data_IF_752453347288
#
_entry.id   IF_752453347288
#
_cell.length_a   1.000
_cell.length_b   1.000
_cell.length_c   1.000
_cell.angle_alpha   90.00
_cell.angle_beta   90.00
_cell.angle_gamma   90.00
#
_symmetry.space_group_name_H-M   'P 1'
#
loop_
_entity.id
_entity.type
_entity.pdbx_description
1 polymer ?
#
# COMPACT_ATOMS: atom_id res chain seq x y z
N UNK A 1 54.94 -26.98 9.71
CA UNK A 1 56.48 -26.15 9.70
C UNK A 1 56.28 -24.98 10.90
N UNK A 2 57.93 -24.46 10.98
CA UNK A 2 58.07 -23.70 11.85
C UNK A 2 56.96 -22.21 12.41
N UNK A 3 56.72 -21.70 13.58
CA UNK A 3 57.29 -22.08 14.82
C UNK A 3 58.04 -20.13 14.73
N UNK A 4 57.57 -19.46 16.07
CA UNK A 4 58.46 -18.27 16.32
C UNK A 4 58.57 -16.51 15.97
N UNK A 5 58.69 -15.95 16.84
CA UNK A 5 58.67 -15.28 18.41
C UNK A 5 58.48 -14.00 18.55
N UNK A 6 57.62 -13.73 20.09
CA UNK A 6 58.03 -12.60 20.99
C UNK A 6 58.22 -11.13 20.79
N UNK A 7 58.18 -10.12 21.77
CA UNK A 7 58.47 -10.39 23.35
C UNK A 7 57.54 -9.76 24.50
N UNK A 8 57.19 -10.22 25.32
CA UNK A 8 57.52 -9.91 26.74
C UNK A 8 56.70 -8.41 27.32
N UNK A 9 56.67 -8.03 28.50
CA UNK A 9 55.98 -9.02 29.92
C UNK A 9 55.89 -8.26 31.12
N UNK A 10 54.99 -9.10 32.20
CA UNK A 10 55.78 -10.09 32.78
C UNK A 10 54.37 -10.09 34.36
N UNK A 11 54.14 -11.76 34.56
CA UNK A 11 54.53 -12.88 34.58
C UNK A 11 55.53 -13.08 36.19
N UNK A 12 54.44 -13.29 36.96
CA UNK A 12 55.06 -14.39 38.50
C UNK A 12 54.06 -14.52 39.21
N UNK A 13 53.64 -15.48 40.27
CA UNK A 13 54.13 -16.63 40.08
C UNK A 13 52.91 -17.60 40.68
N UNK A 14 53.38 -18.62 41.80
CA UNK A 14 52.48 -19.76 42.52
C UNK A 14 52.99 -20.35 43.48
N UNK A 15 52.23 -20.53 45.01
CA UNK A 15 51.77 -21.96 45.69
C UNK A 15 53.23 -23.22 45.49
N UNK A 16 52.74 -23.48 46.92
CA UNK A 16 52.98 -25.12 47.30
C UNK A 16 54.28 -25.64 48.16
N UNK A 17 53.74 -25.90 49.84
CA UNK A 17 53.55 -26.63 50.88
C UNK A 17 55.11 -26.79 51.41
N UNK A 18 55.35 -27.22 52.57
CA UNK A 18 56.28 -27.92 53.71
C UNK A 18 55.93 -28.41 55.00
N UNK A 19 56.50 -29.78 55.46
CA UNK A 19 56.08 -30.35 56.34
C UNK A 19 56.87 -30.86 57.70
N UNK A 20 56.92 -30.76 59.26
CA UNK A 20 57.46 -31.07 59.95
C UNK A 20 57.38 -30.76 61.31
N UNK A 21 56.92 -31.34 62.03
CA UNK A 21 57.58 -32.22 63.02
C UNK A 21 58.42 -32.16 64.13
N UNK A 22 58.58 -32.51 65.56
CA UNK A 22 57.89 -33.38 66.41
C UNK A 22 58.29 -32.57 67.99
N UNK A 23 57.56 -33.35 69.09
CA UNK A 23 57.77 -33.43 70.40
C UNK A 23 58.36 -32.48 71.28
N UNK A 24 57.57 -32.78 72.70
CA UNK A 24 57.71 -33.77 73.92
C UNK A 24 56.55 -33.61 74.18
N UNK A 25 56.14 -34.55 75.67
CA UNK A 25 55.04 -34.33 76.66
C UNK A 25 55.52 -34.14 78.19
N UNK A 26 54.49 -33.87 78.80
CA UNK A 26 54.53 -34.23 79.91
C UNK A 26 53.20 -34.62 80.87
N UNK A 27 52.96 -35.15 82.05
CA UNK A 27 51.76 -35.63 82.09
C UNK A 27 51.11 -35.57 83.76
N UNK A 28 50.21 -35.47 84.06
CA UNK A 28 49.59 -35.89 85.59
C UNK A 28 49.47 -34.68 86.43
N UNK A 29 48.57 -33.96 87.28
CA UNK A 29 47.83 -34.93 88.01
C UNK A 29 46.42 -33.65 88.78
N UNK A 30 45.22 -34.11 88.62
CA UNK A 30 44.74 -32.96 89.88
C UNK A 30 43.02 -33.00 89.30
N UNK A 31 42.24 -33.39 90.36
CA UNK A 31 40.86 -33.11 90.64
C UNK A 31 40.34 -31.60 91.21
N UNK A 32 39.70 -30.71 90.86
CA UNK A 32 38.24 -29.96 91.86
C UNK A 32 37.25 -29.66 90.86
N UNK A 33 36.04 -30.51 91.04
CA UNK A 33 35.10 -29.92 90.39
C UNK A 33 34.46 -28.70 90.78
N UNK A 34 34.26 -28.20 89.55
CA UNK A 34 32.94 -27.18 89.54
C UNK A 34 32.14 -27.23 88.53
N UNK A 35 31.03 -27.56 89.04
CA UNK A 35 30.62 -27.84 87.58
C UNK A 35 29.84 -26.03 87.14
N UNK A 36 30.20 -25.74 86.37
CA UNK A 36 29.74 -24.85 85.62
C UNK A 36 28.96 -25.10 84.55
N UNK A 37 27.68 -25.20 85.18
CA UNK A 37 26.41 -24.90 84.09
C UNK A 37 26.36 -24.00 83.58
N UNK A 38 27.04 -24.16 82.08
CA UNK A 38 26.91 -23.31 80.95
C UNK A 38 25.34 -23.17 80.74
N UNK A 39 24.86 -21.70 80.64
CA UNK A 39 23.22 -21.44 80.33
C UNK A 39 23.48 -21.97 78.77
N UNK A 40 22.32 -23.05 78.47
CA UNK A 40 22.24 -23.02 76.79
C UNK A 40 21.80 -22.02 75.87
N UNK A 41 22.49 -21.44 75.43
CA UNK A 41 21.35 -19.85 74.92
C UNK A 41 20.65 -20.68 73.50
N UNK A 42 19.39 -20.26 74.32
CA UNK A 42 18.45 -20.82 73.35
C UNK A 42 18.62 -20.00 71.77
N UNK A 43 18.54 -21.20 71.02
CA UNK A 43 19.02 -20.29 69.60
C UNK A 43 18.03 -19.55 69.35
N UNK A 44 18.52 -17.92 68.89
CA UNK A 44 17.77 -17.09 68.70
C UNK A 44 16.97 -17.71 67.13
N UNK A 45 15.58 -17.70 66.77
CA UNK A 45 15.16 -17.68 65.86
C UNK A 45 15.24 -17.09 64.57
N UNK A 46 16.16 -17.98 63.40
CA UNK A 46 16.36 -17.04 62.57
C UNK A 46 15.09 -16.33 62.02
N UNK A 47 15.72 -15.05 61.45
CA UNK A 47 14.35 -14.16 60.94
C UNK A 47 13.71 -14.81 59.67
N UNK A 48 12.70 -14.97 58.99
CA UNK A 48 11.49 -15.04 57.61
C UNK A 48 12.56 -14.24 56.81
N UNK A 49 13.15 -14.90 55.49
CA UNK A 49 13.54 -14.64 54.47
C UNK A 49 13.51 -14.88 53.46
N UNK A 50 13.05 -14.00 52.17
CA UNK A 50 13.03 -14.31 50.85
C UNK A 50 14.21 -13.77 50.13
N UNK A 51 15.05 -14.65 49.32
CA UNK A 51 16.20 -13.45 48.46
C UNK A 51 15.77 -14.04 47.00
N UNK A 52 15.24 -13.18 46.12
CA UNK A 52 15.34 -13.08 44.87
C UNK A 52 16.41 -13.36 43.85
N UNK A 53 16.15 -14.29 43.27
CA UNK A 53 17.37 -14.39 42.00
C UNK A 53 16.99 -13.51 41.24
N UNK A 54 18.77 -13.06 40.88
CA UNK A 54 19.13 -11.86 39.90
C UNK A 54 18.29 -11.68 38.79
N UNK A 55 17.72 -12.83 38.36
CA UNK A 55 16.83 -12.48 36.64
C UNK A 55 15.32 -12.49 36.99
N UNK A 56 14.81 -12.68 38.45
CA UNK A 56 13.74 -12.54 38.86
C UNK A 56 13.68 -11.60 39.51
N UNK A 57 14.73 -10.32 39.40
CA UNK A 57 14.48 -9.44 40.73
C UNK A 57 13.44 -8.02 40.12
N UNK A 58 13.88 -7.76 38.88
CA UNK A 58 12.88 -6.69 37.98
C UNK A 58 11.56 -6.83 37.88
N UNK A 59 10.98 -8.28 38.12
CA UNK A 59 9.28 -8.76 38.14
C UNK A 59 9.00 -8.17 39.97
N UNK A 60 9.94 -7.57 40.96
CA UNK A 60 9.64 -7.15 41.94
C UNK A 60 9.91 -5.94 42.27
N UNK A 61 10.86 -5.08 41.48
CA UNK A 61 11.07 -3.74 41.40
C UNK A 61 10.62 -2.56 40.28
N UNK A 62 10.17 -3.45 38.96
CA UNK A 62 9.69 -2.68 37.78
C UNK A 62 8.40 -3.82 37.37
N UNK A 63 7.98 -4.82 37.65
CA UNK A 63 6.38 -5.08 37.64
C UNK A 63 7.20 -6.44 36.59
N UNK A 64 6.06 -6.48 36.03
CA UNK A 64 5.53 -7.88 35.19
C UNK A 64 5.19 -7.55 34.11
N UNK A 65 5.44 -6.74 32.54
CA UNK A 65 4.33 -6.47 31.23
C UNK A 65 4.40 -7.67 30.39
N UNK A 66 3.73 -7.83 29.89
CA UNK A 66 3.11 -8.51 29.05
C UNK A 66 2.19 -7.92 27.69
N UNK A 67 2.63 -8.66 26.66
CA UNK A 67 1.87 -8.13 25.74
C UNK A 67 0.14 -8.49 25.57
N UNK A 68 -0.41 -7.92 24.45
CA UNK A 68 -1.87 -8.81 24.33
C UNK A 68 -2.27 -10.55 24.41
N UNK A 69 -0.81 -11.27 24.34
CA UNK A 69 -0.95 -12.85 24.06
C UNK A 69 -1.10 -13.31 25.11
N UNK A 70 -1.39 -14.21 24.90
CA UNK A 70 -1.44 -15.35 25.60
C UNK A 70 -0.09 -16.05 26.28
N UNK A 71 0.80 -15.48 27.30
CA UNK A 71 2.36 -15.36 27.65
C UNK A 71 2.54 -16.29 29.45
N UNK A 72 3.46 -16.58 29.45
CA UNK A 72 4.06 -17.01 30.95
C UNK A 72 5.52 -16.49 31.17
N UNK A 73 5.71 -16.43 32.19
CA UNK A 73 7.53 -16.17 33.07
C UNK A 73 7.48 -16.92 34.42
N UNK A 74 8.76 -17.53 34.24
CA UNK A 74 9.27 -18.16 35.76
C UNK A 74 9.85 -16.52 36.64
N UNK A 75 9.42 -17.02 37.79
CA UNK A 75 9.96 -16.52 39.28
C UNK A 75 10.91 -17.33 40.08
N UNK A 76 12.13 -17.07 39.85
CA UNK A 76 13.28 -17.70 41.19
C UNK A 76 13.59 -16.81 41.84
N UNK A 77 13.95 -17.84 43.65
CA UNK A 77 14.24 -17.17 44.41
C UNK A 77 14.36 -18.08 45.74
N UNK A 78 14.72 -17.99 46.83
CA UNK A 78 14.76 -18.69 47.97
C UNK A 78 14.28 -17.94 49.11
N UNK A 79 13.77 -19.30 49.93
CA UNK A 79 13.68 -18.88 51.35
C UNK A 79 13.60 -19.75 52.67
N UNK A 80 13.74 -19.26 53.69
CA UNK A 80 14.16 -20.26 54.86
C UNK A 80 12.81 -21.16 55.41
N UNK A 81 11.41 -20.62 54.87
CA UNK A 81 10.08 -20.69 55.35
C UNK A 81 9.75 -21.81 54.16
N UNK A 82 8.53 -22.35 54.22
CA UNK A 82 7.37 -22.53 53.13
C UNK A 82 6.82 -21.60 52.71
N UNK A 83 6.49 -21.45 51.71
CA UNK A 83 5.51 -20.33 50.87
C UNK A 83 4.75 -20.52 50.25
N UNK A 84 3.98 -19.44 50.27
CA UNK A 84 2.88 -19.74 49.17
C UNK A 84 2.96 -18.30 48.08
N UNK A 85 2.10 -18.53 46.74
CA UNK A 85 1.83 -17.59 45.98
C UNK A 85 0.00 -17.70 46.05
N UNK A 86 -0.01 -16.18 45.99
CA UNK A 86 -1.69 -15.61 46.05
C UNK A 86 -1.65 -14.87 45.02
N UNK A 87 -2.90 -14.92 43.37
CA UNK A 87 -2.89 -13.67 42.61
C UNK A 87 -4.23 -13.28 43.06
N UNK A 88 -4.26 -11.85 43.45
CA UNK A 88 -5.38 -10.60 43.41
C UNK A 88 -6.50 -11.13 42.84
N UNK A 89 -7.66 -11.41 42.93
CA UNK A 89 -9.12 -12.36 42.45
C UNK A 89 -9.02 -12.20 41.15
N UNK A 90 -8.98 -12.62 40.07
CA UNK A 90 -9.08 -12.67 38.69
C UNK A 90 -9.40 -13.62 38.04
N UNK A 91 -9.76 -13.48 36.51
CA UNK A 91 -9.89 -14.98 35.80
C UNK A 91 -8.31 -15.18 34.71
N UNK A 92 -7.74 -14.37 34.23
CA UNK A 92 -6.82 -14.41 32.78
C UNK A 92 -5.22 -14.48 33.52
N UNK A 93 -5.14 -13.92 35.11
CA UNK A 93 -3.79 -14.06 35.31
C UNK A 93 -3.73 -15.51 36.96
N UNK A 94 -2.59 -16.74 36.06
CA UNK A 94 -2.57 -17.85 37.47
C UNK A 94 -0.97 -17.79 37.42
N UNK A 95 -0.77 -18.74 38.56
CA UNK A 95 0.48 -19.02 39.41
C UNK A 95 0.56 -20.21 39.29
N UNK A 96 1.73 -20.87 39.31
CA UNK A 96 1.61 -22.69 39.24
C UNK A 96 3.19 -22.78 39.14
N UNK A 97 3.65 -23.50 40.85
CA UNK A 97 3.09 -24.30 41.48
C UNK A 97 2.31 -22.88 42.65
N UNK A 98 1.27 -22.65 43.28
CA UNK A 98 1.05 -21.95 44.29
C UNK A 98 1.52 -22.30 45.25
N UNK A 99 2.02 -23.00 45.61
CA UNK A 99 2.46 -23.65 47.11
C UNK A 99 4.03 -24.37 47.34
N UNK A 100 5.11 -24.36 47.94
CA UNK A 100 6.15 -24.97 47.94
C UNK A 100 6.74 -25.25 48.95
N UNK A 101 8.24 -25.92 49.55
CA UNK A 101 8.57 -26.12 50.93
C UNK A 101 10.04 -25.08 50.79
N UNK A 102 10.43 -24.72 52.24
CA UNK A 102 11.80 -24.18 52.03
C UNK A 102 12.76 -24.49 51.16
N UNK A 103 13.87 -23.73 50.94
CA UNK A 103 14.61 -23.88 49.90
C UNK A 103 14.38 -22.86 48.55
N UNK A 104 15.45 -23.30 47.50
CA UNK A 104 15.01 -22.82 46.52
C UNK A 104 13.98 -23.14 45.84
N UNK A 105 13.33 -22.12 45.65
CA UNK A 105 11.60 -22.23 44.89
C UNK A 105 11.33 -21.40 43.58
N UNK A 106 10.63 -21.93 42.78
CA UNK A 106 10.22 -21.06 41.21
C UNK A 106 8.79 -21.16 41.15
N UNK A 107 7.79 -20.38 40.78
CA UNK A 107 6.57 -20.90 40.50
C UNK A 107 6.42 -19.51 38.76
N UNK A 108 5.58 -20.38 37.90
CA UNK A 108 5.33 -19.90 36.52
C UNK A 108 4.01 -18.68 36.95
N UNK A 109 4.32 -17.60 36.41
CA UNK A 109 2.88 -16.52 36.75
C UNK A 109 2.61 -16.55 34.72
N UNK A 110 1.73 -17.35 34.83
CA UNK A 110 1.14 -17.19 33.60
C UNK A 110 -0.59 -16.18 33.21
N UNK A 111 -0.43 -15.80 31.80
CA UNK A 111 -1.60 -15.00 31.08
C UNK A 111 -2.54 -15.56 30.16
N UNK A 112 -3.84 -15.20 30.35
CA UNK A 112 -4.38 -15.63 28.85
C UNK A 112 -4.67 -14.36 28.27
N UNK A 113 -4.94 -14.60 27.12
CA UNK A 113 -4.93 -13.73 25.91
C UNK A 113 -5.57 -12.26 26.49
N UNK A 114 -5.44 -10.99 26.15
CA UNK A 114 -5.95 -9.78 26.61
C UNK A 114 -6.98 -9.41 24.97
N UNK A 115 -7.88 -10.18 24.95
CA UNK A 115 -8.62 -9.71 23.86
C UNK A 115 -9.72 -8.02 23.05
N UNK A 116 -9.67 -7.36 24.97
CA UNK A 116 -10.07 -5.89 25.46
C UNK A 116 -8.98 -4.93 24.77
N UNK A 117 -9.07 -3.98 24.21
CA UNK A 117 -7.71 -3.09 23.97
C UNK A 117 -7.83 -2.22 25.10
N UNK A 118 -8.10 -2.40 26.49
CA UNK A 118 -7.74 -1.60 27.52
C UNK A 118 -6.32 -2.48 28.05
N UNK A 119 -5.41 -2.25 28.97
CA UNK A 119 -4.93 -2.70 29.41
C UNK A 119 -5.21 -3.13 31.12
N UNK A 120 -5.03 -4.25 31.26
CA UNK A 120 -5.05 -4.84 32.60
C UNK A 120 -3.99 -5.21 33.12
N UNK A 121 -4.53 -5.42 35.06
CA UNK A 121 -3.10 -5.42 35.46
C UNK A 121 -4.03 -5.87 36.84
N UNK A 122 -3.08 -6.65 37.96
CA UNK A 122 -3.59 -7.57 38.99
C UNK A 122 -2.03 -7.41 39.74
N UNK A 123 -2.19 -8.40 41.17
CA UNK A 123 -1.62 -8.19 41.96
C UNK A 123 -0.76 -9.97 41.87
N UNK A 124 0.39 -10.53 42.17
CA UNK A 124 0.78 -11.83 42.09
C UNK A 124 1.72 -11.32 43.71
N UNK A 125 1.15 -12.06 44.69
CA UNK A 125 1.88 -12.09 46.11
C UNK A 125 2.95 -13.23 46.53
N UNK A 126 3.94 -13.43 46.91
CA UNK A 126 4.63 -14.19 47.35
C UNK A 126 4.41 -14.39 48.62
N UNK A 127 4.54 -14.99 49.63
CA UNK A 127 4.69 -15.13 51.10
C UNK A 127 5.40 -16.39 51.46
N UNK A 128 6.15 -15.91 52.63
CA UNK A 128 6.90 -17.10 53.17
C UNK A 128 7.51 -16.23 54.41
N UNK A 129 7.05 -17.29 55.63
CA UNK A 129 6.55 -17.05 57.37
C UNK A 129 5.79 -15.61 57.22
N UNK A 130 6.69 -14.25 57.65
CA UNK A 130 6.26 -13.15 58.12
C UNK A 130 6.65 -12.53 56.67
N UNK A 131 7.31 -12.52 55.43
CA UNK A 131 8.04 -12.24 54.88
C UNK A 131 6.93 -11.80 53.68
N UNK A 132 6.86 -10.76 53.14
CA UNK A 132 5.95 -10.82 51.63
C UNK A 132 6.25 -9.99 50.57
N UNK A 133 6.06 -10.48 49.66
CA UNK A 133 6.66 -9.62 48.07
C UNK A 133 5.66 -9.94 47.16
N UNK A 134 5.62 -8.63 46.81
CA UNK A 134 4.73 -8.47 45.05
C UNK A 134 5.23 -8.20 44.00
N UNK A 135 4.60 -8.52 43.17
CA UNK A 135 4.96 -8.62 41.29
C UNK A 135 3.34 -7.64 40.80
N UNK A 136 3.63 -6.39 40.48
CA UNK A 136 2.56 -5.68 39.60
C UNK A 136 2.72 -6.85 38.31
N UNK A 137 1.39 -7.46 37.90
CA UNK A 137 1.82 -7.78 36.54
C UNK A 137 0.60 -7.09 35.68
N UNK A 138 1.09 -6.29 34.60
CA UNK A 138 0.62 -5.28 33.54
C UNK A 138 0.25 -6.68 31.90
N UNK A 139 -1.00 -6.29 31.61
CA UNK A 139 -0.85 -6.90 30.25
C UNK A 139 -1.74 -5.96 29.44
N UNK A 140 -0.97 -5.57 28.30
CA UNK A 140 -1.45 -4.60 26.99
C UNK A 140 -2.66 -5.35 26.37
N UNK A 141 -3.36 -4.41 25.87
CA UNK A 141 -4.43 -4.64 25.42
C UNK A 141 -4.65 -5.02 24.10
N UNK A 142 -5.27 -5.38 23.53
CA UNK A 142 -5.07 -5.64 21.76
C UNK A 142 -4.31 -4.89 21.20
N UNK A 143 -3.85 -4.42 20.20
CA UNK A 143 -3.78 -3.53 18.88
C UNK A 143 -4.61 -3.11 18.24
N UNK A 144 -5.35 -2.07 17.79
CA UNK A 144 -6.20 -1.50 17.09
C UNK A 144 -5.38 -1.95 15.77
N UNK A 145 -6.29 -2.73 14.47
CA UNK A 145 -6.22 -3.43 13.14
C UNK A 145 -6.95 -3.26 12.13
N UNK A 146 -6.53 -2.72 11.42
CA UNK A 146 -7.05 -3.03 9.88
C UNK A 146 -6.32 -3.20 9.08
N UNK A 147 -6.54 -4.10 7.98
CA UNK A 147 -6.49 -4.40 7.10
C UNK A 147 -6.97 -5.17 5.95
N UNK A 148 -6.87 -4.20 4.46
CA UNK A 148 -7.59 -4.18 3.33
C UNK A 148 -6.65 -4.73 2.30
N UNK A 149 -7.21 -6.27 1.69
CA UNK A 149 -6.32 -6.97 0.86
C UNK A 149 -6.09 -6.75 -0.27
N UNK A 150 -6.77 -5.72 -1.10
CA UNK A 150 -6.48 -4.68 -1.96
C UNK A 150 -6.76 -3.36 -1.83
N UNK A 151 -6.26 -1.90 -2.05
CA UNK A 151 -5.73 -1.02 -2.26
C UNK A 151 -5.80 -0.08 -3.58
N UNK A 152 -5.90 -0.81 -4.75
CA UNK A 152 -5.73 0.16 -6.23
C UNK A 152 -6.64 -0.60 -6.82
N UNK A 153 -7.56 0.14 -7.85
CA UNK A 153 -8.19 -0.37 -8.39
C UNK A 153 -8.45 0.53 -9.68
N UNK A 154 -8.46 -0.16 -10.92
CA UNK A 154 -8.75 0.38 -12.13
C UNK A 154 -9.81 0.00 -12.80
N UNK A 155 -10.98 0.82 -13.28
CA UNK A 155 -12.35 0.81 -13.16
C UNK A 155 -12.61 1.32 -14.99
N UNK A 156 -13.16 0.89 -15.12
CA UNK A 156 -13.74 0.97 -16.59
C UNK A 156 -14.58 1.73 -17.05
N UNK A 157 -15.00 2.59 -18.02
CA UNK A 157 -15.53 4.04 -18.36
C UNK A 157 -17.04 3.33 -18.00
N UNK A 158 -17.40 2.28 -17.93
CA UNK A 158 -18.73 2.05 -17.51
C UNK A 158 -19.46 1.92 -15.85
N UNK A 159 -18.17 2.08 -15.18
CA UNK A 159 -18.38 1.99 -13.85
C UNK A 159 -18.87 0.44 -13.12
N UNK A 160 -18.44 0.40 -11.98
CA UNK A 160 -18.67 -0.81 -11.30
C UNK A 160 -19.10 -0.89 -9.85
N UNK A 161 -19.70 -1.42 -9.02
CA UNK A 161 -19.50 -1.45 -7.66
C UNK A 161 -18.26 -2.43 -6.76
N UNK A 162 -17.61 -1.81 -5.95
CA UNK A 162 -16.24 -2.71 -5.69
C UNK A 162 -16.90 -2.95 -4.04
N UNK A 163 -16.34 -3.98 -3.82
CA UNK A 163 -16.42 -4.45 -2.20
C UNK A 163 -14.88 -4.72 -1.55
N UNK A 164 -14.61 -4.19 -0.77
CA UNK A 164 -13.25 -4.43 -0.21
C UNK A 164 -13.72 -5.57 0.98
N UNK A 165 -12.16 -6.52 0.57
CA UNK A 165 -12.08 -7.61 1.53
C UNK A 165 -11.14 -6.96 2.43
N UNK A 166 -12.06 -6.15 4.15
CA UNK A 166 -11.30 -5.82 4.98
C UNK A 166 -11.48 -6.77 6.48
N UNK A 167 -9.99 -7.12 7.00
CA UNK A 167 -9.97 -7.97 8.37
C UNK A 167 -9.91 -6.27 9.40
N UNK A 168 -10.91 -6.39 10.16
CA UNK A 168 -10.13 -5.72 11.28
C UNK A 168 -10.82 -6.26 12.86
N UNK A 169 -9.93 -5.73 13.96
CA UNK A 169 -10.82 -5.96 15.11
C UNK A 169 -11.07 -4.87 16.07
N UNK A 170 -11.30 -3.73 14.80
CA UNK A 170 -11.85 -2.53 15.58
C UNK A 170 -12.88 -2.15 14.21
N UNK A 171 -13.67 -1.02 14.92
CA UNK A 171 -15.04 -0.30 14.19
C UNK A 171 -14.08 0.51 12.94
N UNK A 172 -14.68 0.63 11.81
CA UNK A 172 -14.26 1.32 10.65
C UNK A 172 -15.18 1.86 9.76
N UNK A 173 -14.56 2.81 9.19
CA UNK A 173 -15.58 3.36 8.01
C UNK A 173 -14.91 3.56 6.52
N UNK A 174 -15.34 3.52 5.34
CA UNK A 174 -14.47 3.80 4.20
C UNK A 174 -15.24 5.40 4.10
N UNK A 175 -14.53 6.08 3.94
CA UNK A 175 -14.82 7.73 3.45
C UNK A 175 -14.12 8.34 2.40
N UNK A 176 -15.39 8.63 1.67
CA UNK A 176 -14.98 8.92 0.34
C UNK A 176 -15.14 10.55 0.48
N UNK A 177 -13.70 11.07 -0.74
CA UNK A 177 -13.60 12.73 -0.39
C UNK A 177 -14.67 13.24 -0.47
N UNK A 178 -15.07 14.66 -0.03
CA UNK A 178 -16.07 15.50 -0.06
C UNK A 178 -16.55 16.05 -1.69
N UNK A 179 -15.53 15.88 -2.10
CA UNK A 179 -15.06 16.66 -3.47
C UNK A 179 -15.10 15.88 -4.92
N UNK A 180 -15.25 14.34 -4.36
CA UNK A 180 -15.92 13.06 -5.03
C UNK A 180 -17.32 12.85 -5.47
N UNK A 181 -17.49 13.44 -6.42
CA UNK A 181 -19.32 13.24 -6.83
C UNK A 181 -19.80 11.96 -7.72
N UNK A 182 -18.66 11.55 -8.16
CA UNK A 182 -18.76 10.26 -9.06
C UNK A 182 -18.40 8.90 -8.69
N UNK A 183 -18.20 8.76 -6.86
CA UNK A 183 -17.90 7.53 -6.37
C UNK A 183 -19.18 8.24 -5.24
N UNK A 184 -19.60 6.73 -5.10
CA UNK A 184 -20.95 6.88 -3.82
C UNK A 184 -20.79 5.58 -2.68
N UNK A 185 -21.29 5.85 -1.37
CA UNK A 185 -21.44 5.21 -0.43
C UNK A 185 -22.61 3.79 -0.53
N UNK A 186 -22.65 2.43 -0.54
CA UNK A 186 -23.52 1.54 -0.38
C UNK A 186 -24.23 1.58 0.33
N UNK A 187 -25.45 2.09 0.62
CA UNK A 187 -26.16 1.93 2.06
C UNK A 187 -26.31 0.32 2.84
N UNK A 188 -26.42 -0.41 1.92
CA UNK A 188 -26.91 -1.80 2.51
C UNK A 188 -25.36 -2.38 2.89
N UNK A 189 -23.91 -2.00 2.64
CA UNK A 189 -22.68 -2.72 2.54
C UNK A 189 -21.59 -1.69 2.74
N UNK A 190 -21.30 -1.49 3.88
CA UNK A 190 -20.42 -0.52 4.55
C UNK A 190 -18.76 -0.46 3.84
N UNK A 191 -18.43 -1.65 3.45
CA UNK A 191 -17.08 -2.52 2.95
C UNK A 191 -17.19 -2.07 0.88
N UNK A 192 -18.49 -1.50 0.59
CA UNK A 192 -18.59 -1.09 -0.68
C UNK A 192 -18.74 0.14 -0.68
N UNK A 193 -18.48 0.57 -2.51
CA UNK A 193 -18.46 1.69 -3.07
C UNK A 193 -19.39 1.53 -4.65
N UNK A 194 -19.93 2.47 -5.05
CA UNK A 194 -19.93 2.09 -6.03
C UNK A 194 -19.47 3.01 -7.19
N UNK A 195 -18.76 3.31 -8.60
CA UNK A 195 -17.97 3.76 -9.27
C UNK A 195 -18.71 3.70 -10.53
N UNK A 196 -19.30 5.34 -10.09
CA UNK A 196 -20.35 6.30 -11.57
C UNK A 196 -19.66 5.50 -12.78
N UNK A 197 -20.22 5.26 -13.93
CA UNK A 197 -19.80 5.64 -15.48
C UNK A 197 -19.20 7.00 -15.29
N UNK A 198 -18.32 7.04 -16.29
CA UNK A 198 -17.45 8.35 -16.65
C UNK A 198 -17.95 8.67 -17.91
N UNK A 199 -18.71 9.06 -18.51
CA UNK A 199 -18.79 9.43 -20.43
C UNK A 199 -17.70 10.74 -20.70
N UNK A 200 -17.13 10.88 -19.97
CA UNK A 200 -15.47 11.76 -20.65
C UNK A 200 -14.71 10.68 -21.38
N UNK A 201 -14.04 11.43 -22.27
CA UNK A 201 -12.98 11.12 -23.15
C UNK A 201 -11.47 10.72 -21.83
N UNK A 202 -11.56 11.61 -20.99
CA UNK A 202 -10.30 12.00 -19.93
C UNK A 202 -10.59 11.01 -18.47
N UNK A 203 -9.54 10.25 -18.34
CA UNK A 203 -9.78 9.43 -17.14
C UNK A 203 -9.56 10.25 -15.92
N UNK A 204 -10.37 10.04 -14.52
CA UNK A 204 -10.58 10.67 -13.29
C UNK A 204 -10.26 9.75 -12.52
N UNK A 205 -9.23 10.12 -11.00
CA UNK A 205 -9.28 9.35 -10.00
C UNK A 205 -9.52 10.34 -8.65
N UNK A 206 -9.38 8.86 -7.99
CA UNK A 206 -9.70 9.95 -6.46
C UNK A 206 -9.06 8.59 -5.75
N UNK A 207 -9.21 9.20 -3.90
CA UNK A 207 -8.26 8.28 -2.83
C UNK A 207 -9.22 8.46 -1.56
N UNK A 208 -10.35 7.48 -1.34
CA UNK A 208 -10.99 7.04 -0.29
C UNK A 208 -9.54 6.82 0.99
N UNK A 209 -10.81 6.72 2.27
CA UNK A 209 -9.72 6.39 3.28
C UNK A 209 -10.25 5.42 4.14
N UNK A 210 -10.11 3.98 4.73
CA UNK A 210 -10.66 3.39 5.57
C UNK A 210 -9.98 3.88 6.93
N UNK A 211 -11.24 4.27 7.87
CA UNK A 211 -10.40 5.43 9.13
C UNK A 211 -11.30 4.34 9.84
N UNK A 212 -10.35 4.25 10.77
CA UNK A 212 -10.70 3.02 12.23
C UNK A 212 -9.68 3.68 13.47
N UNK A 213 -10.00 2.74 14.54
CA UNK A 213 -8.91 3.44 15.81
C UNK A 213 -7.25 3.02 15.41
N UNK A 214 -7.43 2.28 14.50
CA UNK A 214 -5.52 1.96 14.34
C UNK A 214 -4.71 2.36 13.00
N UNK A 215 -4.19 2.60 12.55
CA UNK A 215 -3.43 3.34 11.06
C UNK A 215 -4.48 3.54 9.72
N UNK A 216 -4.95 4.93 9.53
CA UNK A 216 -5.45 4.51 8.57
C UNK A 216 -5.39 4.25 7.19
N UNK A 217 -5.97 3.20 6.07
CA UNK A 217 -5.50 2.56 4.79
C UNK A 217 -6.07 3.03 3.73
N UNK A 218 -5.32 4.05 2.79
CA UNK A 218 -5.82 4.61 1.68
C UNK A 218 -5.91 3.53 0.30
N UNK A 219 -7.26 4.29 -0.45
CA UNK A 219 -7.69 3.19 -1.74
C UNK A 219 -7.61 3.52 -2.84
N UNK A 220 -6.66 3.97 -3.65
CA UNK A 220 -6.68 4.61 -4.48
C UNK A 220 -7.75 3.99 -5.56
N UNK A 221 -8.68 4.84 -6.69
CA UNK A 221 -9.55 4.14 -7.40
C UNK A 221 -9.12 5.15 -8.76
N UNK A 222 -8.32 4.54 -9.77
CA UNK A 222 -8.63 4.87 -11.23
C UNK A 222 -9.56 4.62 -11.94
N UNK A 223 -10.41 5.69 -12.53
CA UNK A 223 -11.43 5.48 -14.02
C UNK A 223 -10.70 5.93 -14.98
N UNK A 224 -10.98 4.99 -16.30
CA UNK A 224 -10.75 5.31 -17.94
C UNK A 224 -11.78 6.23 -18.25
N UNK A 225 -11.45 7.53 -19.19
CA UNK A 225 -12.51 7.46 -20.20
C UNK A 225 -13.11 6.81 -20.59
N UNK A 226 -13.83 6.98 -21.68
CA UNK A 226 -14.43 6.32 -22.97
C UNK A 226 -13.66 6.42 -23.93
N UNK A 227 -13.27 5.55 -24.71
CA UNK A 227 -12.23 5.16 -26.00
C UNK A 227 -12.80 6.95 -27.03
N UNK A 228 -12.01 7.52 -27.63
CA UNK A 228 -11.86 8.47 -28.19
C UNK A 228 -12.42 7.62 -29.30
N UNK A 229 -13.96 8.05 -30.24
CA UNK A 229 -13.95 7.89 -31.27
C UNK A 229 -15.09 8.77 -32.35
N UNK A 230 -14.43 8.58 -33.77
CA UNK A 230 -14.63 9.10 -35.03
C UNK A 230 -15.38 8.54 -36.20
N UNK A 231 -16.65 9.05 -36.30
CA UNK A 231 -17.25 7.72 -36.96
C UNK A 231 -17.78 9.04 -38.46
N UNK A 232 -17.02 8.43 -40.07
CA UNK A 232 -17.86 9.37 -41.12
C UNK A 232 -18.97 8.89 -41.50
N UNK A 233 -19.93 9.92 -42.11
CA UNK A 233 -20.74 9.32 -42.76
C UNK A 233 -20.30 8.23 -43.71
N UNK A 234 -20.86 7.79 -44.83
CA UNK A 234 -20.14 6.86 -45.97
C UNK A 234 -19.50 7.73 -46.70
N UNK A 235 -19.82 8.81 -47.27
CA UNK A 235 -19.16 9.73 -48.51
C UNK A 235 -18.61 10.44 -47.87
N UNK A 236 -18.13 10.74 -46.41
CA UNK A 236 -17.01 11.23 -46.25
C UNK A 236 -15.51 10.21 -45.85
N UNK A 237 -16.23 8.92 -45.56
CA UNK A 237 -15.31 8.11 -45.43
C UNK A 237 -14.72 7.61 -46.85
N UNK A 238 -15.76 7.87 -47.65
CA UNK A 238 -14.96 7.62 -49.28
C UNK A 238 -14.07 8.58 -49.89
N UNK A 239 -14.13 9.75 -49.37
CA UNK A 239 -13.88 10.92 -49.61
C UNK A 239 -12.13 10.83 -48.95
N UNK A 240 -11.89 10.56 -47.67
CA UNK A 240 -10.90 10.10 -47.17
C UNK A 240 -9.98 9.23 -47.78
N UNK A 241 -10.73 8.11 -47.62
CA UNK A 241 -10.16 7.00 -48.48
C UNK A 241 -9.81 7.00 -49.99
N UNK A 242 -10.22 7.85 -50.79
CA UNK A 242 -9.50 8.07 -52.07
C UNK A 242 -8.79 9.33 -52.56
N UNK A 243 -9.20 10.42 -51.41
CA UNK A 243 -8.66 11.92 -51.57
C UNK A 243 -9.74 12.23 -52.80
N UNK A 244 -9.84 13.67 -53.02
CA UNK A 244 -10.52 14.35 -53.84
C UNK A 244 -9.78 14.84 -55.45
N UNK A 245 -9.84 14.51 -56.45
CA UNK A 245 -9.08 14.69 -57.54
C UNK A 245 -10.46 16.23 -58.04
N UNK A 246 -9.63 16.98 -58.19
CA UNK A 246 -11.15 17.95 -59.40
C UNK A 246 -10.72 18.93 -60.14
N UNK A 247 -11.33 19.19 -61.05
CA UNK A 247 -11.23 20.20 -62.21
C UNK A 247 -10.38 21.47 -61.84
N UNK A 248 -9.62 21.74 -62.90
CA UNK A 248 -9.33 23.19 -62.61
C UNK A 248 -10.37 24.39 -62.18
N UNK A 249 -11.61 24.58 -62.29
CA UNK A 249 -12.61 25.24 -61.92
C UNK A 249 -12.42 24.92 -60.68
N UNK A 250 -12.19 24.68 -59.95
CA UNK A 250 -12.39 24.47 -58.04
C UNK A 250 -13.81 23.27 -57.96
N UNK A 251 -13.51 23.19 -56.48
CA UNK A 251 -14.98 22.59 -56.22
C UNK A 251 -15.36 22.55 -54.67
N UNK A 252 -16.34 22.22 -54.34
CA UNK A 252 -16.78 22.25 -52.71
C UNK A 252 -16.95 21.24 -52.13
N UNK A 253 -16.92 20.51 -51.31
CA UNK A 253 -16.87 19.54 -50.30
C UNK A 253 -17.50 18.70 -49.00
N UNK A 254 -18.49 18.61 -48.35
CA UNK A 254 -18.92 18.61 -47.28
C UNK A 254 -18.60 17.23 -46.57
N UNK A 255 -17.59 17.56 -45.86
CA UNK A 255 -17.24 16.51 -44.78
C UNK A 255 -18.12 16.15 -43.51
N UNK A 256 -18.63 15.68 -42.76
CA UNK A 256 -19.53 14.71 -41.70
C UNK A 256 -19.25 13.74 -41.68
N UNK A 257 -19.36 13.99 -39.72
CA UNK A 257 -18.38 12.77 -39.11
C UNK A 257 -19.59 12.94 -37.75
N UNK A 258 -19.32 11.75 -37.16
CA UNK A 258 -19.86 12.29 -35.29
C UNK A 258 -18.37 11.86 -34.69
N UNK A 259 -18.20 12.59 -33.78
CA UNK A 259 -16.95 12.35 -32.75
C UNK A 259 -17.46 12.76 -31.54
N UNK A 260 -16.53 12.03 -30.36
CA UNK A 260 -16.97 12.37 -29.12
C UNK A 260 -15.85 13.08 -28.02
N UNK A 261 -15.01 13.49 -28.93
CA UNK A 261 -14.34 14.57 -28.25
C UNK A 261 -13.93 15.86 -29.19
N UNK A 262 -13.34 16.92 -29.21
CA UNK A 262 -12.87 18.07 -29.75
C UNK A 262 -12.38 17.89 -31.01
N UNK A 263 -12.49 18.25 -31.85
CA UNK A 263 -11.45 18.00 -32.94
C UNK A 263 -10.87 19.25 -34.00
N UNK A 264 -10.34 19.39 -34.63
CA UNK A 264 -9.60 20.18 -35.49
C UNK A 264 -9.34 19.76 -36.68
N UNK A 265 -9.37 20.58 -37.56
CA UNK A 265 -8.74 20.84 -39.37
C UNK A 265 -7.89 21.43 -39.77
N UNK A 266 -6.82 21.10 -40.69
CA UNK A 266 -5.70 21.80 -41.03
C UNK A 266 -5.61 21.60 -42.08
N UNK A 267 -5.11 22.66 -43.07
CA UNK A 267 -4.46 22.19 -44.83
C UNK A 267 -3.02 22.60 -45.05
N UNK A 268 -2.32 21.78 -45.59
CA UNK A 268 -1.01 21.74 -45.83
C UNK A 268 -0.58 21.88 -47.38
N UNK A 269 0.14 22.57 -47.82
CA UNK A 269 0.39 23.18 -49.15
C UNK A 269 -0.59 23.42 -50.10
N UNK A 270 -2.06 24.09 -49.10
CA UNK A 270 -3.36 24.46 -49.83
C UNK A 270 -3.58 26.05 -49.84
N UNK A 271 -2.33 26.87 -49.51
CA UNK A 271 -2.20 28.24 -49.00
C UNK A 271 -2.85 28.74 -49.57
N UNK A 272 -3.84 29.62 -49.59
CA UNK A 272 -5.07 30.20 -50.30
C UNK A 272 -5.85 29.76 -51.37
N UNK A 273 -5.74 28.57 -51.54
CA UNK A 273 -6.37 28.32 -52.46
C UNK A 273 -7.45 26.97 -51.90
N UNK A 274 -7.02 26.07 -51.37
CA UNK A 274 -7.38 24.93 -50.06
C UNK A 274 -7.92 25.52 -49.02
N UNK A 275 -9.30 25.58 -48.73
CA UNK A 275 -9.99 26.07 -47.33
C UNK A 275 -10.48 25.14 -46.72
N UNK A 276 -10.94 24.94 -45.40
CA UNK A 276 -11.55 24.49 -44.62
C UNK A 276 -12.43 25.54 -43.57
N UNK A 277 -13.73 25.11 -43.63
CA UNK A 277 -14.45 25.59 -42.53
C UNK A 277 -15.93 24.86 -41.76
N UNK A 278 -15.70 25.10 -40.67
CA UNK A 278 -14.88 25.48 -39.28
C UNK A 278 -13.51 24.97 -39.67
N UNK A 279 -12.38 25.45 -38.96
CA UNK A 279 -11.02 24.62 -38.74
C UNK A 279 -10.94 23.63 -37.24
N UNK A 280 -12.13 24.30 -36.60
CA UNK A 280 -12.15 23.25 -35.37
C UNK A 280 -13.87 23.00 -34.50
N UNK A 281 -14.19 22.48 -33.76
CA UNK A 281 -15.34 22.25 -33.27
C UNK A 281 -15.59 21.48 -31.80
N UNK A 282 -16.88 21.18 -31.22
CA UNK A 282 -16.81 20.16 -30.54
C UNK A 282 -17.13 19.03 -30.70
N UNK A 283 -17.34 18.23 -29.21
CA UNK A 283 -17.93 17.12 -29.26
C UNK A 283 -19.96 16.89 -30.26
N UNK A 284 -19.90 15.69 -30.81
CA UNK A 284 -20.93 15.58 -31.28
C UNK A 284 -21.64 15.46 -32.86
N UNK A 285 -22.62 15.57 -33.56
CA UNK A 285 -22.62 15.27 -34.79
C UNK A 285 -21.71 16.66 -35.73
N UNK A 286 -20.79 16.70 -36.54
CA UNK A 286 -19.97 17.78 -36.87
C UNK A 286 -20.34 17.81 -38.30
N UNK A 287 -19.42 18.96 -38.78
CA UNK A 287 -18.94 18.97 -40.21
C UNK A 287 -18.32 20.16 -40.74
N UNK A 288 -17.26 20.04 -41.41
CA UNK A 288 -16.82 21.19 -42.14
C UNK A 288 -17.02 21.11 -43.79
N UNK A 289 -17.00 22.26 -44.35
CA UNK A 289 -16.86 22.60 -45.52
C UNK A 289 -15.49 22.57 -46.49
N UNK A 290 -14.77 21.86 -47.58
CA UNK A 290 -13.51 21.58 -47.82
C UNK A 290 -13.92 22.46 -49.41
N UNK A 291 -13.11 23.88 -49.27
CA UNK A 291 -13.94 24.75 -50.52
C UNK A 291 -12.20 24.75 -51.27
N UNK A 292 -12.05 24.28 -52.81
CA UNK A 292 -11.03 24.21 -53.60
C UNK A 292 -11.38 25.75 -54.57
N UNK A 293 -10.93 26.57 -54.52
CA UNK A 293 -10.67 27.70 -55.40
C UNK A 293 -10.40 27.11 -56.64
N UNK A 294 -10.51 27.64 -57.80
CA UNK A 294 -10.26 27.82 -59.19
C UNK A 294 -8.83 28.02 -59.51
N UNK A 295 -8.34 26.66 -60.06
CA UNK A 295 -6.62 27.34 -60.62
C UNK A 295 -6.56 27.85 -61.78
N UNK A 296 -5.90 28.98 -62.07
CA UNK A 296 -5.75 29.87 -62.89
C UNK A 296 -4.17 29.39 -64.04
N UNK A 297 -3.44 28.40 -63.21
CA UNK A 297 -1.97 28.47 -63.60
C UNK A 297 -2.17 26.95 -64.95
N UNK A 298 -1.38 26.48 -65.46
CA UNK A 298 -1.79 25.03 -66.54
C UNK A 298 -1.08 24.03 -65.83
N UNK A 299 -0.57 24.32 -64.11
CA UNK A 299 0.03 23.41 -63.46
C UNK A 299 -1.47 22.79 -62.53
N UNK A 300 -0.95 21.22 -62.75
CA UNK A 300 -1.43 20.11 -61.52
C UNK A 300 -1.14 21.26 -59.94
N UNK A 301 -1.73 21.27 -58.34
CA UNK A 301 -1.65 21.59 -57.22
C UNK A 301 -2.22 20.58 -56.29
N UNK A 302 -1.42 20.33 -55.58
CA UNK A 302 -1.83 19.32 -54.22
C UNK A 302 -1.78 19.93 -52.82
N UNK A 303 -2.58 19.87 -52.02
CA UNK A 303 -2.98 19.66 -50.23
C UNK A 303 -3.15 18.70 -49.82
N UNK A 304 -2.91 18.69 -48.71
CA UNK A 304 -3.02 17.67 -48.01
C UNK A 304 -4.26 18.45 -46.34
N UNK A 305 -5.59 17.70 -46.11
CA UNK A 305 -6.54 17.91 -45.17
C UNK A 305 -6.21 16.79 -43.92
N UNK A 306 -5.68 17.89 -43.14
CA UNK A 306 -5.72 16.83 -41.83
C UNK A 306 -6.63 16.98 -40.88
N UNK A 307 -7.64 15.94 -40.62
CA UNK A 307 -8.67 16.01 -39.77
C UNK A 307 -8.06 15.03 -38.03
N UNK A 308 -7.68 16.16 -37.17
CA UNK A 308 -7.16 15.54 -35.92
C UNK A 308 -8.71 15.42 -34.70
N UNK A 309 -9.11 14.51 -33.79
CA UNK A 309 -9.97 14.72 -33.28
C UNK A 309 -9.06 13.52 -31.57
N UNK A 310 -9.14 14.32 -30.93
CA UNK A 310 -7.82 13.64 -29.98
C UNK A 310 -6.47 13.13 -30.00
N UNK A 311 -6.30 11.79 -30.09
CA UNK A 311 -5.14 11.03 -30.33
C UNK A 311 -5.46 10.37 -31.77
N UNK A 312 -6.81 10.45 -32.63
CA UNK A 312 -7.57 9.76 -34.30
C UNK A 312 -6.86 10.92 -34.95
N UNK A 313 -6.35 10.86 -35.72
CA UNK A 313 -5.99 11.49 -37.26
C UNK A 313 -5.71 10.97 -38.39
N UNK A 314 -6.73 11.41 -39.35
CA UNK A 314 -6.85 11.12 -40.82
C UNK A 314 -6.17 12.08 -41.58
N UNK A 315 -5.63 11.61 -42.80
CA UNK A 315 -5.58 12.41 -43.61
C UNK A 315 -6.22 12.40 -45.13
N UNK A 316 -6.64 13.25 -46.01
CA UNK A 316 -6.91 13.23 -47.19
C UNK A 316 -6.26 14.09 -48.40
N UNK A 317 -5.65 13.57 -48.97
CA UNK A 317 -5.29 14.46 -50.59
C UNK A 317 -6.03 14.53 -51.42
N UNK A 318 -5.95 16.12 -51.59
CA UNK A 318 -6.62 17.03 -52.67
C UNK A 318 -5.76 17.35 -53.57
N UNK A 319 -6.37 16.77 -55.12
CA UNK A 319 -5.49 17.32 -55.90
C UNK A 319 -6.23 18.13 -57.39
N UNK A 320 -5.82 19.21 -57.35
CA UNK A 320 -6.37 19.88 -58.63
C UNK A 320 -5.33 20.21 -59.80
N UNK A 321 -6.64 19.93 -61.16
CA UNK A 321 -6.10 19.90 -61.89
C UNK A 321 -5.13 21.64 -62.37
N UNK A 322 -4.96 21.33 -63.23
CA UNK A 322 -3.83 22.61 -64.39
C UNK A 322 -5.20 22.99 -65.41
N UNK A 323 -5.00 24.39 -65.28
CA UNK A 323 -6.03 25.05 -66.29
C UNK A 323 -5.33 24.73 -67.70
N UNK A 324 -7.11 23.92 -68.67
CA UNK A 324 -6.16 23.75 -70.30
C UNK A 324 -6.37 24.94 -71.09
N UNK A 325 -5.51 25.33 -71.39
CA UNK A 325 -5.68 26.57 -72.41
C UNK A 325 -5.93 26.28 -73.64
N UNK A 326 -6.95 26.82 -74.43
CA UNK A 326 -7.42 26.32 -75.71
C UNK A 326 -9.04 26.27 -76.67
N UNK A 327 -9.71 25.69 -75.56
CA UNK A 327 -10.65 26.09 -76.03
C UNK A 327 -11.73 27.40 -75.75
N UNK A 328 -11.36 28.07 -77.15
CA UNK A 328 -12.39 28.92 -77.70
C UNK A 328 -13.45 28.15 -78.44
N UNK A 329 -15.35 28.30 -78.01
CA UNK A 329 -16.14 27.43 -78.32
C UNK A 329 -15.97 27.40 -79.83
N UNK A 330 -16.54 25.89 -80.49
CA UNK A 330 -16.22 26.19 -81.57
C UNK A 330 -17.47 26.60 -82.69
N UNK A 331 -17.20 27.29 -83.55
CA UNK A 331 -18.19 27.19 -84.24
C UNK A 331 -17.61 26.53 -86.13
N UNK A 332 -16.95 25.39 -85.56
CA UNK A 332 -16.70 24.87 -87.20
C UNK A 332 -18.23 24.48 -88.19
N UNK A 333 -18.41 25.92 -89.08
CA UNK A 333 -18.91 25.59 -89.74
C UNK A 333 -18.48 24.42 -90.95
N UNK A 334 -19.38 22.83 -90.83
CA UNK A 334 -19.00 21.70 -91.82
C UNK A 334 -19.50 22.45 -93.10
N UNK A 335 -19.05 23.38 -94.11
CA UNK A 335 -18.91 23.33 -95.47
C UNK A 335 -18.49 22.18 -96.16
N UNK A 336 -19.92 21.18 -96.39
CA UNK A 336 -19.33 19.99 -97.14
C UNK A 336 -19.28 20.31 -98.97
N UNK A 337 -18.12 19.75 -99.34
CA UNK A 337 -17.63 19.60 -100.82
C UNK A 337 -17.77 18.23 -100.51
N UNK A 338 -18.00 18.10 -102.05
CA UNK A 338 -18.21 16.86 -102.54
C UNK A 338 -16.95 16.06 -103.14
N UNK A 339 -17.17 14.38 -102.81
CA UNK A 339 -16.08 13.56 -103.24
C UNK A 339 -16.33 11.91 -103.40
N UNK A 340 -17.52 11.97 -104.16
CA UNK A 340 -17.78 10.29 -104.17
C UNK A 340 -16.71 9.74 -105.39
N UNK A 341 -16.43 8.21 -104.75
CA UNK A 341 -16.34 7.31 -106.18
C UNK A 341 -16.73 6.04 -105.70
N UNK A 342 -17.54 5.19 -105.66
CA UNK A 342 -18.07 3.97 -105.88
C UNK A 342 -17.48 3.10 -104.76
N UNK A 343 -18.54 2.01 -104.75
CA UNK A 343 -18.49 0.51 -104.18
C UNK A 343 -17.78 -0.69 -105.51
N UNK A 344 -17.19 -1.45 -104.73
CA UNK A 344 -17.67 -3.00 -105.02
C UNK A 344 -17.00 -3.99 -104.12
#
# INVERSE_FOLDING_TARGET
MFINLYIMGKVVLKWFYCLGILFSALQLTGCSGAEITSEEETPTPTPDEITVSQESLSYFTEGMEFGADADNRTVYFSSNCDWEVEVATNDWCKVSPSEGTTGEGSFVVSVEENTDPEERNTTVTLKAGTVEKTINVVQKGIQASVEVARTSFEVMPEGEIITLDITANVEYQVVIPSDCDWIRSVETANDSFEVLPNESTQERSATLVVESAGEPVSISVRQQGVPEELVFSDESASLFANGIDCAASGASQTIAFTVNCDWTVTVEGGDSWCTVSPESGEKGDASFILTISKNEEEVERTATVTLKAGDIIYHMTVTQEGKISGITGGNENYEGEDGSWYER
#
